data_IF_378516902717
#
_entry.id   IF_378516902717
#
_cell.length_a   1.000
_cell.length_b   1.000
_cell.length_c   1.000
_cell.angle_alpha   90.00
_cell.angle_beta   90.00
_cell.angle_gamma   90.00
#
_symmetry.space_group_name_H-M   'P 1'
#
loop_
_entity.id
_entity.type
_entity.pdbx_description
1 polymer ?
#
# COMPACT_ATOMS: atom_id res chain seq x y z
N UNK A 1 14.67 -0.09 43.66
CA UNK A 1 13.81 0.05 44.08
C UNK A 1 12.53 0.52 43.65
N UNK A 2 12.63 2.51 44.00
CA UNK A 2 12.08 3.24 43.49
C UNK A 2 12.30 4.02 42.30
N UNK A 3 13.63 3.97 41.62
CA UNK A 3 13.53 4.12 40.28
C UNK A 3 13.46 2.73 39.20
N UNK A 4 13.56 1.58 39.99
CA UNK A 4 13.18 0.63 39.00
C UNK A 4 11.55 0.21 38.81
N UNK A 5 11.16 0.59 39.92
CA UNK A 5 9.67 1.43 39.58
C UNK A 5 9.44 1.90 39.38
N UNK A 6 9.65 3.31 39.23
CA UNK A 6 9.58 4.13 37.91
C UNK A 6 9.74 4.15 36.17
N UNK A 7 11.02 3.02 36.42
CA UNK A 7 11.14 2.26 34.74
C UNK A 7 10.32 1.40 34.17
N UNK A 8 9.72 0.60 35.11
CA UNK A 8 8.63 -0.31 34.94
C UNK A 8 7.17 0.51 34.36
N UNK A 9 7.19 1.28 35.30
CA UNK A 9 5.65 2.69 35.38
C UNK A 9 6.10 3.26 33.74
N UNK A 10 7.11 3.51 33.25
CA UNK A 10 7.49 4.19 32.05
C UNK A 10 7.51 3.66 31.02
N UNK A 11 8.19 2.26 31.05
CA UNK A 11 7.94 1.40 30.14
C UNK A 11 6.35 1.06 29.60
N UNK A 12 5.86 0.76 30.78
CA UNK A 12 4.12 0.25 31.03
C UNK A 12 3.46 1.55 30.09
N UNK A 13 3.51 2.52 30.22
CA UNK A 13 2.83 3.67 29.85
C UNK A 13 3.51 3.97 27.95
N UNK A 14 4.79 3.64 27.92
CA UNK A 14 5.35 3.47 26.65
C UNK A 14 4.32 2.62 25.81
N UNK A 15 4.38 1.13 26.34
CA UNK A 15 3.51 0.03 25.88
C UNK A 15 2.34 0.50 25.49
N UNK A 16 1.06 0.94 26.71
CA UNK A 16 -0.10 1.85 26.14
C UNK A 16 0.08 2.91 25.27
N UNK A 17 1.12 3.72 24.33
CA UNK A 17 1.11 4.37 23.69
C UNK A 17 1.09 5.69 24.14
N UNK A 18 1.24 5.76 25.65
CA UNK A 18 0.98 7.13 26.31
C UNK A 18 2.12 7.91 27.10
N UNK A 19 2.96 8.17 25.43
CA UNK A 19 4.03 8.66 25.46
C UNK A 19 4.79 10.29 26.14
N UNK A 20 3.48 11.24 26.27
CA UNK A 20 3.87 11.87 27.30
C UNK A 20 4.05 11.54 28.90
N UNK A 21 3.42 10.62 29.39
CA UNK A 21 2.95 10.31 30.68
C UNK A 21 4.97 9.29 31.46
N UNK A 22 5.20 8.58 30.10
CA UNK A 22 6.72 7.97 29.79
C UNK A 22 7.84 8.91 29.63
N UNK A 23 7.50 10.04 28.94
CA UNK A 23 8.56 11.39 29.56
C UNK A 23 8.72 11.84 31.20
N UNK A 24 7.66 12.28 31.54
CA UNK A 24 7.59 12.99 32.28
C UNK A 24 7.89 11.64 33.56
N UNK A 25 8.25 9.97 33.55
CA UNK A 25 8.80 9.50 34.42
C UNK A 25 10.29 9.04 34.24
N UNK A 26 10.67 9.16 32.61
CA UNK A 26 11.86 9.13 32.10
C UNK A 26 12.30 10.35 33.05
N UNK A 27 12.03 12.22 32.87
CA UNK A 27 12.99 12.90 33.78
C UNK A 27 12.94 12.78 35.07
N UNK A 28 12.04 11.97 35.80
CA UNK A 28 11.98 12.07 37.62
C UNK A 28 13.06 11.43 37.44
N UNK A 29 13.29 9.81 36.52
CA UNK A 29 14.58 9.06 36.46
C UNK A 29 16.29 10.18 36.67
N UNK A 30 15.98 10.81 35.23
CA UNK A 30 17.29 11.98 34.84
C UNK A 30 17.28 12.17 35.76
N UNK A 31 16.50 13.20 36.80
CA UNK A 31 17.06 14.04 37.43
C UNK A 31 18.07 13.41 38.62
N UNK A 32 17.65 12.13 39.13
CA UNK A 32 19.37 11.24 39.52
C UNK A 32 20.35 10.26 38.87
N UNK A 33 19.86 10.10 37.50
CA UNK A 33 21.12 9.62 36.69
C UNK A 33 20.85 10.32 35.51
N UNK A 34 21.37 11.64 35.13
CA UNK A 34 21.25 12.55 34.77
C UNK A 34 22.55 11.94 33.49
N UNK A 35 23.27 10.75 33.68
CA UNK A 35 24.19 10.50 32.23
C UNK A 35 23.66 9.03 31.73
N UNK A 36 22.21 8.56 32.37
CA UNK A 36 21.96 7.38 32.16
C UNK A 36 21.10 7.54 30.44
N UNK A 37 22.24 6.42 29.73
CA UNK A 37 22.23 6.33 28.29
C UNK A 37 21.00 6.10 28.12
N UNK A 38 20.42 4.64 28.77
CA UNK A 38 19.19 4.04 28.13
C UNK A 38 18.33 4.84 28.49
N UNK A 39 18.35 5.63 29.58
CA UNK A 39 16.77 6.60 29.63
C UNK A 39 16.95 7.54 29.28
N UNK A 40 17.66 8.18 28.52
CA UNK A 40 17.75 9.50 27.46
C UNK A 40 17.21 8.57 26.28
N UNK A 41 17.95 7.64 25.75
CA UNK A 41 17.44 6.48 24.50
C UNK A 41 16.07 6.42 24.24
N UNK A 42 15.40 5.84 25.72
CA UNK A 42 14.23 5.42 26.04
C UNK A 42 13.33 7.12 25.72
N UNK A 43 13.78 7.96 26.15
CA UNK A 43 12.79 9.32 25.89
C UNK A 43 12.93 9.63 24.32
N UNK A 44 14.08 9.59 23.96
CA UNK A 44 14.03 10.15 22.92
C UNK A 44 13.31 9.54 21.69
N UNK A 45 12.82 8.22 21.91
CA UNK A 45 12.20 7.41 21.30
C UNK A 45 10.55 7.70 21.34
N UNK A 46 10.27 8.03 22.88
CA UNK A 46 9.00 8.74 23.47
C UNK A 46 8.32 10.20 22.54
N UNK A 47 9.58 10.66 22.52
CA UNK A 47 9.71 11.97 21.63
C UNK A 47 9.40 11.60 20.26
N UNK A 48 10.27 11.05 19.26
CA UNK A 48 9.92 10.55 17.82
C UNK A 48 7.96 10.15 18.01
N UNK A 49 8.35 9.23 18.39
CA UNK A 49 6.68 8.89 18.28
C UNK A 49 5.71 10.20 19.00
N UNK A 50 5.95 10.98 19.38
CA UNK A 50 4.88 12.21 19.10
C UNK A 50 5.54 13.03 18.52
N UNK A 51 6.02 12.56 17.27
CA UNK A 51 6.45 13.47 16.24
C UNK A 51 7.63 14.88 16.55
N UNK A 52 8.46 14.53 18.25
CA UNK A 52 8.97 15.89 18.46
C UNK A 52 10.52 15.65 18.44
N UNK A 53 10.53 15.13 16.79
CA UNK A 53 11.78 14.79 16.25
C UNK A 53 13.22 15.60 16.52
N UNK A 54 13.15 16.87 16.64
CA UNK A 54 14.63 17.82 16.86
C UNK A 54 14.08 17.34 18.46
N UNK A 55 14.18 17.34 19.27
CA UNK A 55 13.99 17.03 20.71
C UNK A 55 14.67 15.93 20.83
N UNK A 56 13.99 14.93 19.96
CA UNK A 56 14.03 13.48 19.68
C UNK A 56 15.92 13.22 19.81
N UNK A 57 16.35 13.86 18.58
CA UNK A 57 17.39 13.97 18.11
C UNK A 57 18.66 14.72 18.80
N UNK A 58 17.99 16.17 19.65
CA UNK A 58 19.13 16.64 20.63
C UNK A 58 19.47 15.24 22.02
N UNK A 59 17.99 14.45 21.96
CA UNK A 59 18.67 13.77 23.14
C UNK A 59 19.65 12.48 22.64
N UNK A 60 19.22 11.99 21.57
CA UNK A 60 20.29 11.04 20.96
C UNK A 60 21.51 11.44 20.95
N UNK A 61 22.18 13.08 20.45
CA UNK A 61 23.04 13.76 20.49
C UNK A 61 23.94 13.71 21.82
N UNK A 62 23.56 13.83 22.91
CA UNK A 62 24.05 13.94 24.29
C UNK A 62 24.34 12.30 24.62
N UNK A 63 23.58 11.01 24.01
CA UNK A 63 24.02 9.56 24.55
C UNK A 63 25.57 9.81 23.32
N UNK A 64 25.23 10.19 22.01
CA UNK A 64 26.71 10.09 21.40
C UNK A 64 27.85 10.77 21.74
N UNK A 65 27.43 12.16 22.77
CA UNK A 65 28.51 12.62 22.90
C UNK A 65 29.42 12.22 23.79
N UNK A 66 28.63 11.37 24.48
CA UNK A 66 29.44 10.85 25.77
C UNK A 66 29.99 9.01 25.09
N UNK A 67 28.95 8.55 24.59
CA UNK A 67 29.79 7.56 23.81
C UNK A 67 29.67 7.43 22.62
N UNK A 68 30.67 7.89 22.09
CA UNK A 68 29.89 7.65 20.14
C UNK A 68 30.10 6.17 19.47
N UNK A 69 30.15 4.94 20.47
CA UNK A 69 30.55 3.84 20.09
C UNK A 69 29.25 3.51 20.89
N UNK A 70 27.87 3.93 20.59
CA UNK A 70 26.53 3.71 21.28
C UNK A 70 25.65 3.33 20.36
N UNK A 71 25.48 2.05 20.31
CA UNK A 71 24.78 1.41 18.79
C UNK A 71 23.24 1.78 18.93
N UNK A 72 22.28 1.84 20.22
CA UNK A 72 21.15 1.90 20.47
C UNK A 72 20.81 3.70 20.34
N UNK A 73 22.09 4.81 20.60
CA UNK A 73 22.60 6.23 20.31
C UNK A 73 22.12 6.11 18.83
N UNK A 74 22.92 5.64 17.89
CA UNK A 74 22.87 5.57 16.26
C UNK A 74 22.04 5.05 15.65
N UNK A 75 21.38 4.09 16.24
CA UNK A 75 20.01 3.33 15.88
C UNK A 75 18.84 3.96 15.68
N UNK A 76 18.96 4.80 16.57
CA UNK A 76 17.53 5.52 17.33
C UNK A 76 17.38 6.52 16.68
N UNK A 77 18.90 7.69 16.59
CA UNK A 77 19.03 8.62 15.89
C UNK A 77 18.87 8.42 14.02
N UNK A 78 18.96 7.67 13.72
CA UNK A 78 18.53 7.07 12.34
C UNK A 78 17.41 6.69 11.61
N UNK A 79 16.75 6.27 12.74
CA UNK A 79 15.34 5.74 12.44
C UNK A 79 14.27 7.15 13.07
N UNK A 80 15.18 7.85 13.79
CA UNK A 80 14.23 9.34 13.85
C UNK A 80 14.42 10.38 13.13
N UNK A 81 15.86 10.37 12.37
CA UNK A 81 16.09 10.68 10.49
C UNK A 81 15.27 10.03 9.18
N UNK A 82 15.42 8.79 9.74
CA UNK A 82 14.39 8.48 8.37
C UNK A 82 12.43 9.13 8.80
N UNK A 83 11.95 8.58 9.56
CA UNK A 83 10.96 9.47 10.56
C UNK A 83 10.57 10.99 9.61
N UNK A 84 11.53 11.48 9.65
CA UNK A 84 12.16 13.17 8.93
C UNK A 84 12.06 12.97 7.96
N UNK A 85 12.13 12.09 6.93
CA UNK A 85 12.18 12.02 5.65
C UNK A 85 14.42 12.47 5.21
N UNK A 86 14.67 12.52 6.24
CA UNK A 86 16.56 12.83 5.76
C UNK A 86 17.01 11.60 5.71
N UNK A 87 16.75 11.36 4.47
CA UNK A 87 16.94 9.55 4.28
C UNK A 87 18.64 9.23 3.76
N UNK A 88 19.43 10.60 3.56
CA UNK A 88 20.49 10.14 3.54
C UNK A 88 20.98 10.37 5.37
N UNK A 89 21.21 11.50 5.75
CA UNK A 89 21.61 11.32 7.61
C UNK A 89 20.86 9.84 7.96
N UNK A 90 20.07 9.52 7.40
CA UNK A 90 19.36 7.88 8.17
C UNK A 90 20.34 7.33 7.80
N UNK A 91 21.08 7.08 6.49
CA UNK A 91 21.68 6.05 5.83
C UNK A 91 22.77 5.92 6.68
N UNK A 92 23.24 7.30 6.82
CA UNK A 92 24.65 7.21 7.99
C UNK A 92 24.91 7.20 9.05
N UNK A 93 23.47 7.33 9.63
CA UNK A 93 23.53 6.98 11.13
C UNK A 93 23.59 5.30 11.02
N UNK A 94 22.29 4.57 9.94
CA UNK A 94 22.80 3.18 10.31
C UNK A 94 24.03 2.36 9.88
N UNK A 95 24.53 3.04 9.10
CA UNK A 95 25.89 2.44 8.68
C UNK A 95 26.71 2.99 9.93
N UNK A 96 26.45 3.71 10.96
CA UNK A 96 27.36 3.60 12.06
C UNK A 96 26.86 2.64 13.21
N UNK A 97 26.05 2.40 13.38
CA UNK A 97 25.01 1.32 14.14
C UNK A 97 25.97 0.04 13.81
N UNK A 98 25.51 -0.36 12.63
CA UNK A 98 26.46 -1.62 11.59
C UNK A 98 27.51 -1.77 12.13
N UNK A 99 28.84 -0.52 11.94
CA UNK A 99 29.94 -0.43 12.29
C UNK A 99 29.61 -1.38 13.94
N UNK A 100 29.49 -0.85 14.66
CA UNK A 100 29.50 -1.24 16.35
C UNK A 100 28.89 -2.89 16.06
N UNK A 101 27.61 -3.19 15.72
CA UNK A 101 27.31 -4.28 15.31
C UNK A 101 27.03 -4.42 14.01
N UNK A 102 27.37 -5.45 13.73
CA UNK A 102 27.16 -6.08 11.77
C UNK A 102 26.17 -6.47 11.86
N UNK A 103 25.65 -7.64 13.14
CA UNK A 103 24.79 -8.83 12.91
C UNK A 103 23.88 -8.81 13.35
N UNK A 104 23.59 -7.07 13.67
CA UNK A 104 21.92 -6.74 13.75
C UNK A 104 20.83 -6.34 12.93
N UNK A 105 20.06 -7.45 12.49
CA UNK A 105 18.87 -7.63 11.97
C UNK A 105 18.06 -6.59 11.42
N UNK A 106 17.88 -5.88 12.57
CA UNK A 106 16.71 -4.83 12.39
C UNK A 106 17.37 -3.35 11.71
N UNK A 107 18.75 -3.41 11.90
CA UNK A 107 19.22 -2.46 11.42
C UNK A 107 19.55 -2.28 10.18
N UNK A 108 19.98 -3.70 9.73
CA UNK A 108 19.85 -4.05 8.49
C UNK A 108 18.44 -3.87 7.90
N UNK A 109 17.55 -4.41 8.25
CA UNK A 109 16.05 -4.23 8.05
C UNK A 109 16.06 -2.40 7.39
N UNK A 110 16.21 -1.62 8.47
CA UNK A 110 16.15 -0.39 8.43
C UNK A 110 16.85 0.42 7.79
N UNK A 111 17.91 0.02 7.34
CA UNK A 111 18.62 0.90 6.29
C UNK A 111 18.35 0.04 5.20
N UNK A 112 17.95 -0.90 4.37
CA UNK A 112 17.52 -1.17 3.22
C UNK A 112 16.14 -0.32 3.33
N UNK A 113 14.86 -0.30 4.29
CA UNK A 113 14.21 0.70 3.93
C UNK A 113 14.60 1.96 3.93
N UNK A 114 15.73 2.48 4.39
CA UNK A 114 15.80 3.86 3.25
C UNK A 114 16.45 3.39 2.32
N UNK A 115 16.94 2.70 1.75
CA UNK A 115 17.32 2.70 0.27
C UNK A 115 16.05 2.41 -0.49
N UNK A 116 15.05 1.71 0.40
CA UNK A 116 13.68 1.83 -0.67
C UNK A 116 13.21 3.16 -0.98
N UNK A 117 13.52 3.56 0.46
CA UNK A 117 12.74 5.56 0.23
C UNK A 117 13.14 6.26 -0.59
N UNK A 118 15.00 5.96 -0.85
CA UNK A 118 15.85 6.45 -1.90
C UNK A 118 15.67 6.15 -3.12
N UNK A 119 14.64 5.09 -3.66
CA UNK A 119 14.29 4.26 -4.71
C UNK A 119 15.76 3.62 -4.92
N UNK A 120 16.78 3.06 -3.84
CA UNK A 120 17.73 2.42 -4.60
C UNK A 120 17.21 0.85 -4.51
N UNK A 121 16.46 0.00 -4.89
CA UNK A 121 15.76 -1.10 -5.07
C UNK A 121 17.18 -2.37 -4.89
N UNK A 122 17.99 -2.57 -5.90
CA UNK A 122 19.09 -3.08 -5.82
C UNK A 122 19.48 -3.31 -4.18
N UNK A 123 20.04 -1.87 -3.85
CA UNK A 123 20.90 -2.15 -2.60
C UNK A 123 19.96 -2.03 -1.51
N UNK A 124 18.92 -2.29 -1.15
CA UNK A 124 17.58 -2.63 -0.71
C UNK A 124 17.65 -4.31 -0.65
N UNK A 125 17.54 -4.81 -1.33
CA UNK A 125 17.46 -6.28 -1.82
C UNK A 125 19.02 -6.44 -1.70
N UNK A 126 19.85 -6.44 -1.45
CA UNK A 126 21.26 -6.63 -1.30
C UNK A 126 21.23 -6.75 0.51
N UNK A 127 20.82 -5.55 1.06
CA UNK A 127 20.96 -5.23 2.22
C UNK A 127 19.58 -6.10 3.10
N UNK A 128 18.49 -6.63 2.79
CA UNK A 128 17.66 -7.56 3.60
C UNK A 128 18.34 -8.59 2.94
N UNK A 129 18.98 -9.41 1.78
CA UNK A 129 19.63 -10.53 2.08
C UNK A 129 20.89 -11.07 3.26
N UNK A 130 21.27 -9.74 3.10
CA UNK A 130 22.51 -9.71 3.96
C UNK A 130 21.66 -10.09 5.55
N UNK A 131 20.50 -9.23 5.81
CA UNK A 131 20.06 -9.52 7.07
C UNK A 131 19.55 -11.11 7.08
N UNK A 132 19.33 -11.65 5.90
CA UNK A 132 18.41 -12.96 5.72
C UNK A 132 19.59 -14.19 5.82
N UNK A 133 20.78 -13.39 5.52
CA UNK A 133 21.81 -14.76 5.73
C UNK A 133 21.82 -14.58 7.91
N UNK A 134 21.82 -13.72 8.30
CA UNK A 134 21.86 -13.96 9.46
C UNK A 134 20.52 -14.53 10.04
N UNK A 135 19.16 -14.77 9.78
CA UNK A 135 18.02 -14.91 10.15
C UNK A 135 16.96 -15.58 8.81
N UNK A 136 17.75 -16.42 8.24
CA UNK A 136 16.98 -17.26 6.94
C UNK A 136 15.57 -17.56 7.11
N UNK A 137 14.83 -17.41 8.11
CA UNK A 137 13.60 -17.46 8.42
C UNK A 137 12.53 -16.29 8.82
N UNK A 138 13.51 -15.06 8.63
CA UNK A 138 12.69 -14.31 9.37
C UNK A 138 11.44 -13.59 8.22
N UNK A 139 9.96 -13.62 8.22
CA UNK A 139 8.83 -13.50 7.12
C UNK A 139 8.79 -12.54 6.70
N UNK A 140 9.18 -11.41 7.65
CA UNK A 140 8.87 -9.63 7.16
C UNK A 140 10.12 -9.22 6.26
N UNK A 141 11.57 -9.91 6.96
CA UNK A 141 12.24 -9.42 5.45
C UNK A 141 11.64 -10.14 4.24
N UNK A 142 11.31 -11.74 4.40
CA UNK A 142 11.26 -12.13 3.21
C UNK A 142 10.15 -11.37 2.38
N UNK A 143 8.88 -10.51 3.37
CA UNK A 143 8.13 -9.96 2.82
C UNK A 143 8.13 -8.31 2.11
N UNK A 144 9.34 -7.87 3.16
CA UNK A 144 10.04 -6.33 2.30
C UNK A 144 10.84 -6.68 0.64
N UNK A 145 11.65 -7.85 0.94
CA UNK A 145 12.01 -8.15 -0.54
C UNK A 145 11.15 -8.35 -1.23
N UNK A 146 9.89 -8.86 -0.98
CA UNK A 146 9.05 -9.40 -2.30
C UNK A 146 8.16 -7.79 -2.67
N UNK A 147 8.25 -7.45 -1.59
CA UNK A 147 7.30 -5.85 -1.63
C UNK A 147 8.23 -5.07 -2.94
N UNK A 148 9.67 -5.12 -2.30
CA UNK A 148 10.43 -4.27 -3.44
C UNK A 148 10.09 -4.98 -4.99
N UNK A 149 10.55 -5.87 -5.46
CA UNK A 149 10.15 -6.95 -6.21
C UNK A 149 8.57 -6.39 -6.70
N UNK A 150 7.80 -6.51 -6.35
CA UNK A 150 6.42 -6.29 -6.70
C UNK A 150 6.23 -4.93 -7.21
N UNK A 151 7.06 -3.61 -6.27
CA UNK A 151 6.98 -2.63 -6.77
C UNK A 151 7.78 -2.37 -7.95
N UNK A 152 9.08 -2.73 -8.92
CA UNK A 152 9.59 -3.31 -9.62
C UNK A 152 8.95 -3.81 -10.99
N UNK A 153 7.27 -4.27 -10.42
CA UNK A 153 7.01 -5.05 -11.39
C UNK A 153 7.43 -6.72 -11.91
N UNK A 154 8.44 -7.10 -10.72
CA UNK A 154 9.03 -8.59 -10.98
C UNK A 154 8.00 -9.39 -10.42
N UNK A 155 6.99 -9.54 -10.55
CA UNK A 155 5.78 -10.39 -9.94
C UNK A 155 6.07 -11.59 -9.25
N UNK A 156 7.00 -12.08 -10.57
CA UNK A 156 7.33 -13.69 -10.40
C UNK A 156 8.02 -14.00 -9.14
N UNK A 157 9.55 -13.01 -9.17
CA UNK A 157 10.27 -12.77 -7.90
C UNK A 157 9.36 -12.78 -6.67
N UNK A 158 8.89 -11.66 -7.04
CA UNK A 158 7.96 -11.53 -5.79
C UNK A 158 7.17 -12.77 -4.97
N UNK A 159 6.28 -13.55 -5.97
CA UNK A 159 5.87 -14.58 -5.59
C UNK A 159 6.49 -15.75 -4.87
N UNK A 160 7.94 -15.87 -5.78
CA UNK A 160 8.70 -16.98 -4.59
C UNK A 160 9.18 -16.14 -3.31
N UNK A 161 9.20 -14.75 -3.20
CA UNK A 161 9.53 -14.45 -1.72
C UNK A 161 8.33 -14.55 -0.51
N UNK A 162 7.10 -14.64 -1.46
CA UNK A 162 5.96 -14.35 -0.36
C UNK A 162 5.65 -16.09 -0.33
N UNK A 163 5.75 -16.65 -1.14
CA UNK A 163 5.71 -18.33 -1.07
C UNK A 163 6.85 -18.86 0.01
N UNK A 164 7.93 -18.40 0.03
CA UNK A 164 8.88 -18.74 1.09
C UNK A 164 8.22 -17.92 2.72
N UNK A 165 7.99 -16.74 2.96
CA UNK A 165 7.09 -16.92 3.78
C UNK A 165 6.54 -17.64 3.92
N UNK A 166 5.22 -18.03 3.68
CA UNK A 166 4.51 -18.63 3.86
C UNK A 166 5.09 -20.43 4.29
N UNK A 167 5.67 -20.67 3.61
CA UNK A 167 6.35 -22.01 4.07
C UNK A 167 6.93 -21.81 5.32
N UNK A 168 7.38 -20.48 5.70
CA UNK A 168 7.71 -20.43 7.47
C UNK A 168 5.88 -20.47 8.11
N UNK A 169 5.20 -19.45 7.83
CA UNK A 169 3.85 -19.80 8.88
C UNK A 169 2.82 -19.46 7.49
N UNK A 170 2.11 -20.78 7.35
CA UNK A 170 0.89 -20.82 6.14
C UNK A 170 0.13 -19.55 6.12
N UNK A 171 -0.51 -19.21 7.43
CA UNK A 171 -1.27 -18.64 7.38
C UNK A 171 -1.49 -16.88 7.85
N UNK A 172 -0.13 -16.71 7.56
CA UNK A 172 0.10 -15.11 7.61
C UNK A 172 -0.10 -14.24 6.88
N UNK A 173 -0.79 -13.19 7.06
CA UNK A 173 -2.04 -12.44 6.75
C UNK A 173 -1.31 -11.62 5.30
N UNK A 174 -0.47 -10.98 6.00
CA UNK A 174 0.72 -10.26 4.97
C UNK A 174 0.76 -10.92 3.84
N UNK A 175 1.67 -11.64 3.97
CA UNK A 175 2.30 -13.01 2.93
C UNK A 175 1.13 -13.31 1.93
N UNK A 176 0.14 -13.37 2.82
CA UNK A 176 -1.50 -13.74 1.50
C UNK A 176 -1.52 -13.08 0.50
N UNK A 177 -1.69 -11.67 1.20
CA UNK A 177 -2.10 -10.59 1.33
C UNK A 177 -1.54 -10.09 -0.39
N UNK A 178 -0.04 -10.09 -0.29
CA UNK A 178 0.92 -9.96 -1.02
C UNK A 178 1.07 -10.56 -2.43
N UNK A 179 1.11 -11.85 -1.81
CA UNK A 179 1.09 -12.96 -2.51
C UNK A 179 -0.26 -13.03 -3.55
N UNK A 180 -1.63 -12.87 -3.13
CA UNK A 180 -2.91 -12.75 -3.76
C UNK A 180 -2.46 -11.29 -4.94
N UNK A 181 -2.10 -10.38 -4.01
CA UNK A 181 -2.00 -9.17 -5.16
C UNK A 181 -1.39 -9.63 -6.72
N UNK A 182 0.22 -10.16 -5.77
CA UNK A 182 1.19 -10.43 -7.44
C UNK A 182 0.21 -11.33 -8.36
N UNK A 183 -0.24 -12.03 -7.71
CA UNK A 183 -0.78 -12.74 -8.55
C UNK A 183 -1.82 -12.89 -9.38
N UNK A 184 -3.02 -11.44 -8.42
CA UNK A 184 -3.74 -10.73 -9.54
C UNK A 184 -3.33 -10.20 -10.73
N UNK A 185 -1.77 -9.08 -10.25
CA UNK A 185 -1.45 -8.68 -11.50
C UNK A 185 -0.80 -9.46 -12.60
N UNK A 186 -0.33 -11.12 -12.62
CA UNK A 186 -0.02 -11.43 -13.71
C UNK A 186 -0.82 -12.97 -13.67
N UNK A 187 -2.50 -11.82 -13.77
CA UNK A 187 -3.67 -12.87 -14.14
C UNK A 187 -3.78 -14.16 -13.76
N UNK A 188 -3.31 -14.66 -12.35
CA UNK A 188 -3.52 -15.73 -11.80
C UNK A 188 -4.94 -16.00 -11.24
N UNK A 189 -5.82 -15.49 -11.32
CA UNK A 189 -7.03 -15.02 -10.51
C UNK A 189 -7.22 -16.10 -9.63
N UNK A 190 -7.48 -17.40 -10.50
CA UNK A 190 -7.77 -18.20 -9.67
C UNK A 190 -6.90 -18.81 -7.91
N UNK A 191 -5.45 -18.53 -8.26
CA UNK A 191 -4.23 -18.49 -7.38
C UNK A 191 -4.17 -17.36 -6.15
N UNK A 192 -4.75 -16.15 -6.68
CA UNK A 192 -4.75 -14.87 -6.06
C UNK A 192 -6.57 -15.29 -5.36
N UNK A 193 -7.51 -15.77 -5.79
CA UNK A 193 -8.51 -16.28 -4.95
C UNK A 193 -8.46 -16.90 -3.88
N UNK A 194 -7.54 -17.95 -3.93
CA UNK A 194 -7.34 -18.66 -2.82
C UNK A 194 -6.89 -18.30 -1.47
N UNK A 195 -5.33 -17.23 -2.23
CA UNK A 195 -5.48 -16.68 -1.18
C UNK A 195 -5.87 -15.32 -0.14
N UNK A 196 -6.83 -14.47 -0.93
CA UNK A 196 -7.36 -13.86 -0.25
C UNK A 196 -8.78 -14.30 0.10
N UNK A 197 -8.95 -15.33 -0.01
CA UNK A 197 -10.15 -16.25 0.89
C UNK A 197 -9.46 -16.59 1.76
N UNK A 198 -8.37 -17.31 1.87
CA UNK A 198 -7.60 -17.34 3.21
C UNK A 198 -7.70 -16.31 4.18
N UNK A 199 -7.32 -15.05 3.68
CA UNK A 199 -6.48 -14.08 4.43
C UNK A 199 -8.26 -13.16 5.06
N UNK A 200 -9.48 -13.22 4.44
CA UNK A 200 -10.60 -13.15 4.85
C UNK A 200 -10.87 -13.96 6.40
N UNK A 201 -10.63 -15.41 5.64
CA UNK A 201 -11.10 -15.79 6.46
C UNK A 201 -10.36 -15.88 8.34
N UNK A 202 -9.02 -15.40 8.24
CA UNK A 202 -8.49 -14.85 9.78
C UNK A 202 -8.76 -13.63 9.86
N UNK A 203 -9.38 -12.54 8.88
CA UNK A 203 -9.69 -11.42 9.27
C UNK A 203 -10.93 -11.02 8.52
N UNK A 204 -12.16 -11.45 9.23
CA UNK A 204 -13.31 -11.26 8.10
C UNK A 204 -13.19 -9.45 8.02
N UNK A 205 -13.25 -8.26 8.64
CA UNK A 205 -13.30 -6.99 8.49
C UNK A 205 -11.76 -6.39 7.64
N UNK A 206 -10.97 -7.34 7.60
CA UNK A 206 -9.47 -6.57 6.60
C UNK A 206 -10.59 -6.10 5.26
N UNK A 207 -11.16 -5.08 5.06
CA UNK A 207 -11.62 -4.61 3.58
C UNK A 207 -11.02 -4.46 2.43
N UNK A 208 -9.11 -4.33 2.46
CA UNK A 208 -8.58 -4.41 1.71
C UNK A 208 -8.42 -5.86 0.78
N UNK A 209 -8.91 -6.32 1.86
CA UNK A 209 -8.60 -8.19 1.26
C UNK A 209 -10.11 -8.39 0.43
N UNK A 210 -10.80 -8.14 1.22
CA UNK A 210 -12.13 -8.60 0.71
C UNK A 210 -12.78 -7.84 -0.54
N UNK A 211 -12.09 -6.36 -0.73
CA UNK A 211 -12.07 -5.64 -2.12
C UNK A 211 -11.27 -6.82 -2.92
N UNK A 212 -9.71 -6.93 -2.50
CA UNK A 212 -9.34 -7.46 -3.63
C UNK A 212 -9.97 -8.94 -4.26
N UNK A 213 -10.12 -10.02 -2.93
CA UNK A 213 -11.20 -11.17 -3.54
C UNK A 213 -12.46 -10.29 -4.07
N UNK A 214 -13.41 -9.68 -4.23
CA UNK A 214 -14.14 -9.16 -4.98
C UNK A 214 -13.36 -9.02 -6.49
N UNK A 215 -12.41 -8.38 -6.78
CA UNK A 215 -12.08 -8.16 -7.83
C UNK A 215 -11.26 -9.80 -8.32
N UNK A 216 -10.88 -10.48 -7.75
CA UNK A 216 -10.60 -11.68 -8.00
C UNK A 216 -11.87 -12.72 -8.57
N UNK A 217 -12.57 -12.71 -7.80
CA UNK A 217 -14.07 -12.96 -7.70
C UNK A 217 -14.74 -12.83 -9.26
N UNK A 218 -14.64 -11.69 -9.96
CA UNK A 218 -15.47 -10.79 -10.94
C UNK A 218 -14.51 -11.82 -12.42
N UNK A 219 -12.93 -11.77 -11.95
CA UNK A 219 -12.08 -12.31 -13.22
C UNK A 219 -12.25 -13.45 -13.04
N UNK A 220 -12.63 -14.25 -12.50
CA UNK A 220 -12.79 -15.69 -12.32
C UNK A 220 -14.48 -15.98 -12.48
N UNK A 221 -15.56 -15.04 -13.04
CA UNK A 221 -16.65 -14.60 -13.22
C UNK A 221 -17.34 -15.36 -12.18
N UNK A 222 -17.11 -15.13 -11.04
CA UNK A 222 -18.32 -15.34 -10.20
C UNK A 222 -18.75 -14.07 -9.12
N UNK A 223 -19.80 -13.09 -10.01
CA UNK A 223 -20.16 -11.90 -9.69
C UNK A 223 -21.19 -12.06 -9.02
N UNK A 224 -21.67 -12.64 -8.38
CA UNK A 224 -22.52 -12.51 -7.00
C UNK A 224 -21.70 -12.81 -5.81
N UNK A 225 -20.73 -13.84 -5.87
CA UNK A 225 -20.02 -13.93 -4.81
C UNK A 225 -19.18 -12.48 -4.72
N UNK A 226 -18.55 -11.71 -5.89
CA UNK A 226 -17.80 -10.19 -5.57
C UNK A 226 -18.58 -9.12 -5.33
N UNK A 227 -19.85 -9.54 -5.74
CA UNK A 227 -21.28 -8.62 -4.95
C UNK A 227 -21.35 -8.56 -4.04
N UNK A 228 -21.47 -9.56 -3.24
CA UNK A 228 -21.33 -10.25 -1.81
C UNK A 228 -20.47 -8.76 -1.13
N UNK A 229 -19.33 -9.31 -1.39
CA UNK A 229 -18.05 -8.40 -0.58
C UNK A 229 -18.31 -7.04 -1.01
N UNK A 230 -17.98 -6.31 -2.19
CA UNK A 230 -18.47 -5.16 -2.14
C UNK A 230 -19.54 -4.93 -1.41
N UNK A 231 -20.38 -5.17 -1.46
CA UNK A 231 -21.75 -4.83 -0.31
C UNK A 231 -21.52 -4.86 0.79
N UNK A 232 -20.39 -6.01 1.84
CA UNK A 232 -20.02 -5.75 2.95
C UNK A 232 -19.06 -4.71 3.49
N UNK A 233 -18.20 -4.13 2.55
CA UNK A 233 -17.40 -3.25 2.53
C UNK A 233 -18.53 -1.98 2.58
N UNK A 234 -19.41 -1.92 1.31
CA UNK A 234 -19.94 -1.11 1.67
C UNK A 234 -21.13 -0.76 2.96
N UNK A 235 -21.29 -1.97 3.92
CA UNK A 235 -22.19 -1.83 4.71
C UNK A 235 -21.06 -0.56 5.96
N UNK A 236 -20.09 -0.68 5.92
CA UNK A 236 -19.41 -0.26 6.70
C UNK A 236 -19.03 1.15 6.36
N UNK A 237 -18.36 1.22 4.71
CA UNK A 237 -17.80 2.44 3.93
C UNK A 237 -18.67 3.14 3.17
N UNK A 238 -19.67 3.28 3.36
CA UNK A 238 -20.78 3.67 2.42
C UNK A 238 -20.32 4.83 1.24
N UNK A 239 -19.28 5.51 1.12
CA UNK A 239 -18.97 6.35 0.62
C UNK A 239 -17.24 5.71 -0.65
N UNK A 240 -17.31 4.78 0.08
CA UNK A 240 -15.99 3.72 -0.58
C UNK A 240 -16.21 3.63 -2.20
N UNK A 241 -15.40 4.64 -2.83
CA UNK A 241 -15.45 5.02 -4.54
C UNK A 241 -15.21 3.72 -5.21
N UNK A 242 -14.44 2.78 -4.75
CA UNK A 242 -14.32 1.81 -5.77
C UNK A 242 -14.53 0.70 -5.19
N UNK A 243 -14.89 0.17 -4.09
CA UNK A 243 -16.26 -1.02 -3.72
C UNK A 243 -17.52 -0.37 -4.67
N UNK A 244 -18.12 0.97 -5.06
CA UNK A 244 -18.93 1.55 -5.43
C UNK A 244 -19.20 1.10 -6.96
N UNK A 245 -17.86 1.19 -7.47
CA UNK A 245 -17.56 0.83 -8.93
C UNK A 245 -17.73 -0.47 -9.30
N UNK A 246 -16.90 -1.16 -8.36
CA UNK A 246 -16.70 -2.53 -8.55
C UNK A 246 -17.65 -3.36 -8.30
N UNK A 247 -18.61 -2.83 -7.38
CA UNK A 247 -19.90 -3.60 -7.22
C UNK A 247 -20.96 -3.19 -8.52
N UNK A 248 -21.11 -2.14 -8.68
CA UNK A 248 -21.69 -1.46 -10.49
C UNK A 248 -21.31 -2.35 -11.69
N UNK A 249 -19.60 -3.14 -11.59
CA UNK A 249 -19.30 -4.08 -12.62
C UNK A 249 -19.58 -5.61 -11.74
N UNK A 250 -19.54 -5.96 -11.20
CA UNK A 250 -20.36 -6.93 -10.71
C UNK A 250 -21.87 -6.75 -10.95
N UNK A 251 -22.56 -6.16 -11.10
CA UNK A 251 -24.21 -6.41 -11.33
C UNK A 251 -24.33 -5.77 -12.90
N UNK A 252 -23.30 -5.41 -13.73
CA UNK A 252 -22.92 -5.10 -15.13
C UNK A 252 -22.90 -7.06 -15.76
N UNK A 253 -21.93 -7.37 -14.89
CA UNK A 253 -21.61 -9.04 -15.28
C UNK A 253 -23.05 -10.08 -15.05
N UNK A 254 -23.78 -9.44 -13.84
CA UNK A 254 -24.70 -10.35 -13.53
C UNK A 254 -26.16 -9.83 -14.66
N UNK A 255 -25.46 -8.93 -15.58
CA UNK A 255 -26.57 -8.60 -16.10
C UNK A 255 -27.65 -7.45 -15.71
N UNK A 256 -27.86 -7.12 -14.45
CA UNK A 256 -28.08 -6.23 -14.10
C UNK A 256 -28.03 -4.40 -14.21
N UNK A 257 -28.02 -4.47 -15.56
CA UNK A 257 -27.76 -3.16 -16.32
C UNK A 257 -27.99 -1.90 -15.67
N UNK A 258 -29.53 -1.69 -15.26
CA UNK A 258 -30.17 -0.52 -14.43
C UNK A 258 -29.29 -0.22 -13.34
N UNK A 259 -29.44 -1.31 -12.34
CA UNK A 259 -28.56 -1.37 -11.25
C UNK A 259 -27.23 -1.38 -10.83
N UNK A 260 -26.61 -1.50 -12.30
CA UNK A 260 -24.65 -0.81 -12.30
C UNK A 260 -24.65 0.38 -12.89
N UNK A 261 -25.81 1.05 -13.69
CA UNK A 261 -25.88 2.32 -14.12
C UNK A 261 -26.32 3.19 -12.81
N UNK A 262 -27.26 2.93 -11.27
CA UNK A 262 -27.00 3.87 -10.76
C UNK A 262 -26.09 3.74 -9.75
N UNK A 263 -25.13 2.74 -9.56
CA UNK A 263 -23.58 2.41 -8.88
C UNK A 263 -22.71 4.26 -9.06
N UNK A 264 -22.88 3.72 -11.00
CA UNK A 264 -21.79 4.89 -11.72
C UNK A 264 -22.82 6.05 -11.62
N UNK A 265 -23.50 6.70 -11.40
CA UNK A 265 -24.53 7.78 -11.32
C UNK A 265 -24.51 8.30 -10.21
N UNK A 266 -24.19 7.49 -8.78
CA UNK A 266 -23.69 8.07 -7.79
C UNK A 266 -22.29 8.51 -7.58
N UNK A 267 -20.97 7.96 -8.15
CA UNK A 267 -19.91 8.26 -8.64
C UNK A 267 -20.11 9.74 -9.54
N UNK A 268 -20.65 9.64 -10.43
CA UNK A 268 -20.52 10.85 -11.45
C UNK A 268 -20.98 11.99 -11.26
N UNK A 269 -22.13 11.94 -9.90
CA UNK A 269 -22.71 13.37 -9.50
C UNK A 269 -21.55 13.94 -8.82
N UNK A 270 -20.84 13.58 -7.98
CA UNK A 270 -19.56 13.92 -6.90
C UNK A 270 -18.45 14.21 -7.56
N UNK A 271 -18.22 13.01 -8.72
CA UNK A 271 -16.90 13.23 -9.75
C UNK A 271 -17.51 12.90 -11.38
N UNK A 272 -18.04 14.55 -11.92
CA UNK A 272 -18.79 14.03 -12.90
C UNK A 272 -17.16 14.00 -14.17
N UNK A 273 -15.73 13.86 -13.84
CA UNK A 273 -14.70 13.07 -15.21
C UNK A 273 -14.34 11.89 -14.72
N UNK A 274 -15.02 11.00 -13.70
CA UNK A 274 -14.18 9.58 -13.28
C UNK A 274 -14.73 8.85 -14.36
N UNK A 275 -13.46 8.39 -15.32
CA UNK A 275 -12.98 8.18 -16.30
C UNK A 275 -13.63 6.47 -16.67
N UNK A 276 -13.36 5.73 -15.38
CA UNK A 276 -13.86 4.43 -15.21
C UNK A 276 -15.39 4.21 -14.87
N UNK A 277 -16.07 4.79 -14.06
CA UNK A 277 -17.75 5.05 -14.23
C UNK A 277 -17.99 5.33 -15.58
N UNK A 278 -18.09 6.18 -16.50
CA UNK A 278 -17.90 6.78 -17.38
C UNK A 278 -18.09 5.37 -18.56
N UNK A 279 -16.81 5.00 -18.57
CA UNK A 279 -16.89 3.78 -19.81
C UNK A 279 -17.82 2.81 -19.06
N UNK A 280 -17.56 1.97 -17.61
CA UNK A 280 -18.63 1.31 -17.61
C UNK A 280 -20.37 1.40 -17.79
N UNK A 281 -20.33 2.70 -17.05
CA UNK A 281 -22.10 2.90 -17.55
C UNK A 281 -22.38 2.89 -18.86
N UNK A 282 -21.02 3.50 -19.83
CA UNK A 282 -21.27 3.26 -21.45
C UNK A 282 -21.27 1.72 -21.89
N UNK A 283 -21.37 0.90 -21.23
CA UNK A 283 -21.02 -0.57 -21.29
C UNK A 283 -22.63 -1.16 -21.01
N UNK A 284 -22.55 -0.79 -19.67
CA UNK A 284 -24.20 -0.95 -19.18
C UNK A 284 -25.27 -0.25 -20.03
N UNK A 285 -25.18 0.82 -20.66
CA UNK A 285 -26.19 1.40 -21.39
C UNK A 285 -26.26 0.81 -22.91
N UNK A 286 -25.12 0.52 -23.49
CA UNK A 286 -25.33 0.06 -24.92
C UNK A 286 -26.16 -1.33 -24.36
N UNK A 287 -25.96 -2.37 -23.45
CA UNK A 287 -26.09 -3.55 -23.22
C UNK A 287 -27.99 -3.20 -22.77
N UNK A 288 -28.25 -2.03 -22.56
CA UNK A 288 -30.08 -1.73 -22.57
C UNK A 288 -30.13 -1.23 -23.73
N UNK A 289 -29.45 -0.79 -24.83
CA UNK A 289 -29.71 -0.73 -26.31
C UNK A 289 -30.14 0.94 -26.70
N UNK A 290 -29.77 1.47 -25.79
CA UNK A 290 -29.75 2.73 -25.65
C UNK A 290 -28.46 3.72 -26.15
N UNK A 291 -28.37 3.21 -27.56
CA UNK A 291 -27.23 3.28 -28.09
C UNK A 291 -26.77 5.21 -28.30
N UNK A 292 -27.73 5.84 -28.38
CA UNK A 292 -27.58 7.40 -28.55
C UNK A 292 -26.68 7.79 -26.85
N UNK A 293 -27.32 7.37 -26.05
CA UNK A 293 -26.78 7.85 -24.47
C UNK A 293 -25.85 7.35 -24.41
N UNK A 294 -25.27 6.18 -24.68
CA UNK A 294 -23.87 5.16 -24.81
C UNK A 294 -23.11 6.25 -25.30
N UNK A 295 -23.14 6.41 -26.74
CA UNK A 295 -22.40 7.33 -27.84
C UNK A 295 -21.84 8.86 -27.21
N UNK A 296 -22.57 9.54 -26.29
CA UNK A 296 -22.33 10.64 -25.65
C UNK A 296 -21.67 10.69 -24.48
N UNK A 297 -21.65 9.53 -23.26
CA UNK A 297 -20.76 8.95 -22.49
C UNK A 297 -19.37 8.57 -23.30
N UNK A 298 -19.36 8.07 -24.62
CA UNK A 298 -17.74 7.78 -24.96
C UNK A 298 -17.49 8.68 -25.78
N UNK A 299 -17.99 10.07 -25.59
CA UNK A 299 -17.79 11.09 -26.18
C UNK A 299 -17.30 12.02 -25.24
N UNK A 300 -18.13 11.64 -24.20
CA UNK A 300 -17.60 12.66 -22.79
C UNK A 300 -16.13 11.93 -22.34
N UNK A 301 -16.06 10.65 -22.16
CA UNK A 301 -14.68 10.17 -22.19
C UNK A 301 -13.49 10.23 -22.86
N UNK A 302 -13.65 10.31 -23.94
CA UNK A 302 -12.78 10.25 -24.70
C UNK A 302 -12.50 12.16 -25.19
N UNK A 303 -12.91 12.96 -24.75
CA UNK A 303 -13.04 14.49 -24.54
C UNK A 303 -11.81 14.76 -23.03
N UNK A 304 -12.29 13.91 -22.26
CA UNK A 304 -11.49 13.78 -21.15
C UNK A 304 -9.90 13.00 -21.26
N UNK A 305 -10.00 12.06 -21.82
CA UNK A 305 -8.73 11.28 -22.13
C UNK A 305 -7.74 12.74 -23.08
N UNK A 306 -8.35 13.28 -24.00
CA UNK A 306 -7.47 13.86 -24.96
C UNK A 306 -6.65 15.22 -23.89
N UNK A 307 -7.82 15.63 -23.06
CA UNK A 307 -7.83 16.91 -22.18
C UNK A 307 -6.37 16.45 -21.30
N UNK A 308 -6.83 15.62 -20.26
CA UNK A 308 -5.13 15.21 -19.62
C UNK A 308 -3.98 14.12 -20.82
N UNK A 309 -4.06 13.82 -21.62
CA UNK A 309 -2.43 13.57 -22.31
C UNK A 309 -2.03 15.04 -22.97
N UNK A 310 -2.87 16.14 -23.28
CA UNK A 310 -2.48 17.63 -22.73
C UNK A 310 -1.36 18.19 -21.85
N UNK A 311 -1.99 17.65 -20.93
CA UNK A 311 -1.42 18.36 -19.33
C UNK A 311 -0.30 17.72 -19.31
N UNK A 312 -0.44 16.17 -19.39
CA UNK A 312 1.52 15.25 -18.91
C UNK A 312 2.29 15.01 -19.88
N UNK A 313 1.86 16.21 -21.10
CA UNK A 313 3.20 16.33 -22.24
C UNK A 313 4.00 18.28 -21.79
N UNK A 314 3.54 18.44 -20.65
CA UNK A 314 4.65 19.19 -19.83
C UNK A 314 5.42 18.83 -18.96
N UNK A 315 4.88 17.71 -18.47
CA UNK A 315 5.82 16.84 -17.35
C UNK A 315 6.50 15.40 -17.73
N UNK A 316 7.55 15.42 -18.45
CA UNK A 316 8.08 14.10 -19.28
C UNK A 316 8.52 13.33 -17.63
N UNK A 317 7.20 12.41 -17.39
CA UNK A 317 7.87 11.41 -16.83
C UNK A 317 7.24 9.75 -17.09
N UNK A 318 8.20 9.22 -17.75
CA UNK A 318 8.23 7.38 -17.89
C UNK A 318 6.13 6.84 -18.13
N UNK A 319 6.27 6.76 -18.92
CA UNK A 319 4.95 5.97 -19.47
C UNK A 319 4.17 4.72 -18.75
N UNK A 320 3.77 4.68 -17.85
CA UNK A 320 2.84 3.78 -17.05
C UNK A 320 1.82 3.68 -18.79
N UNK A 321 2.05 2.27 -19.30
CA UNK A 321 1.44 1.79 -20.52
C UNK A 321 -0.41 2.18 -20.18
N UNK A 322 -0.92 2.81 -19.72
CA UNK A 322 -2.68 3.27 -19.92
C UNK A 322 -2.91 2.96 -21.13
N UNK A 323 -3.73 1.67 -21.57
CA UNK A 323 -4.01 1.30 -22.99
C UNK A 323 -5.05 2.44 -22.59
N UNK A 324 -4.94 3.36 -23.87
CA UNK A 324 -5.67 4.07 -24.01
C UNK A 324 -7.66 3.58 -24.16
N UNK A 325 -8.26 4.26 -23.65
CA UNK A 325 -9.61 3.90 -23.80
C UNK A 325 -10.67 3.98 -24.80
N UNK A 326 -9.82 4.91 -26.27
CA UNK A 326 -10.45 4.41 -27.69
C UNK A 326 -10.05 2.65 -27.70
N UNK A 327 -8.61 2.67 -27.15
CA UNK A 327 -8.45 0.68 -27.48
C UNK A 327 -9.11 -0.11 -26.86
N UNK A 328 -9.74 0.05 -25.51
CA UNK A 328 -10.04 -0.16 -25.17
C UNK A 328 -11.56 -0.84 -25.72
N UNK A 329 -12.24 0.59 -25.56
CA UNK A 329 -13.42 0.72 -26.48
C UNK A 329 -13.59 -0.10 -27.70
N UNK A 330 -12.33 -0.12 -29.00
CA UNK A 330 -12.54 -1.00 -29.76
C UNK A 330 -12.52 -2.36 -29.87
N UNK A 331 -11.55 -2.42 -28.64
CA UNK A 331 -11.34 -4.07 -28.64
C UNK A 331 -12.63 -5.24 -27.29
N UNK A 332 -13.29 -3.84 -26.86
CA UNK A 332 -14.68 -4.53 -25.76
C UNK A 332 -15.57 -4.39 -26.38
N UNK A 333 -16.24 -6.60 -26.49
CA UNK A 333 -17.25 -6.97 -27.30
C UNK A 333 -18.49 -6.41 -26.33
N UNK A 334 -18.54 -5.62 -25.55
CA UNK A 334 -19.57 -5.00 -24.77
C UNK A 334 -19.97 -3.80 -26.06
N UNK A 335 -19.41 -3.14 -26.47
CA UNK A 335 -19.61 -2.54 -27.78
C UNK A 335 -19.60 -3.11 -29.05
N UNK A 336 -20.11 -4.03 -29.46
CA UNK A 336 -19.71 -4.98 -30.94
C UNK A 336 -21.13 -4.25 -31.09
N UNK A 337 -22.51 -3.65 -30.49
CA UNK A 337 -23.66 -3.52 -31.08
C UNK A 337 -23.67 -1.93 -31.24
N UNK A 338 -22.84 -1.18 -30.84
CA UNK A 338 -22.19 0.04 -31.58
C UNK A 338 -21.73 0.20 -33.12
N UNK A 339 -20.98 -0.52 -33.33
CA UNK A 339 -20.15 -1.03 -34.71
C UNK A 339 -20.86 -0.61 -35.97
N UNK A 340 -22.07 -0.59 -35.99
CA UNK A 340 -22.98 -0.43 -37.05
C UNK A 340 -23.64 0.94 -36.97
N UNK A 341 -23.59 1.70 -35.84
CA UNK A 341 -24.48 2.69 -35.16
C UNK A 341 -23.75 3.84 -35.98
N UNK A 342 -23.52 4.68 -37.11
CA UNK A 342 -22.73 6.24 -37.87
C UNK A 342 -22.67 6.99 -36.94
N UNK A 343 -23.04 7.71 -35.37
CA UNK A 343 -22.61 8.88 -34.52
C UNK A 343 -20.99 7.34 -33.86
N UNK A 344 -20.76 6.40 -33.38
CA UNK A 344 -20.47 5.49 -32.93
C UNK A 344 -18.73 5.60 -33.95
N UNK A 345 -19.17 5.18 -35.45
CA UNK A 345 -18.23 5.11 -36.51
C UNK A 345 -17.60 6.69 -36.88
N UNK A 346 -18.66 7.34 -36.26
CA UNK A 346 -17.90 9.04 -36.35
C UNK A 346 -16.97 9.63 -35.72
N UNK A 347 -17.49 9.09 -34.37
CA UNK A 347 -16.87 9.02 -33.20
C UNK A 347 -15.10 8.44 -32.56
N UNK A 348 -15.53 6.87 -32.87
CA UNK A 348 -14.19 6.41 -33.44
C UNK A 348 -13.34 6.83 -34.48
N UNK A 349 -13.33 7.89 -35.48
CA UNK A 349 -12.86 8.01 -36.88
C UNK A 349 -11.84 9.48 -36.42
N UNK A 350 -12.84 10.19 -35.36
CA UNK A 350 -12.21 11.50 -35.34
C UNK A 350 -11.46 11.59 -34.26
N UNK A 351 -11.52 11.04 -33.80
CA UNK A 351 -10.49 10.64 -32.64
C UNK A 351 -9.09 9.54 -32.67
#
# INVERSE_FOLDING_TARGET
MILDSLLQQAINNFDKKKFEKSIELFEKILEKEPNNSEIITNKATCLAELGRYEESIEQLEKVLNQNPDDFDGWYNKATTLYDMGKYDDALNGFNLALKINPEDTSALCNKANVFVALGRHDDAISTYKDALEINPGDIEILNNIGIVYAGEKQHYRAIEYFESALNKKKNDIDSLCNLGNSLLEIEKFRLSYECFKQAVKHDPNDFDALFRLGIACNNLKKPEEALMHFTTILRNEKDNTDAIINKGYSLHLLRKYKQAILCFDKILKENPEEMNSLYLKAKSTVKQQNNKKACMLISKLLKLERKNDHHNHEHEHEGNGHEHFLNKIKKDSDFIGLKNDINFKILIQNT
#
